data_IF_811285973488
#
_entry.id   IF_811285973488
#
_cell.length_a   1.000
_cell.length_b   1.000
_cell.length_c   1.000
_cell.angle_alpha   90.00
_cell.angle_beta   90.00
_cell.angle_gamma   90.00
#
_symmetry.space_group_name_H-M   'P 1'
#
loop_
_entity.id
_entity.type
_entity.pdbx_description
1 polymer ?
#
# COMPACT_ATOMS: atom_id res chain seq x y z
N UNK A 1 16.75 1.86 -10.14
CA UNK A 1 17.35 2.32 -8.86
C UNK A 1 17.73 1.51 -7.95
N UNK A 2 18.94 2.29 -7.35
CA UNK A 2 20.07 1.70 -6.74
C UNK A 2 20.32 1.63 -5.12
N UNK A 3 19.09 -0.04 -4.68
CA UNK A 3 19.36 0.01 -3.06
C UNK A 3 20.74 -0.28 -3.16
N UNK A 4 20.97 0.78 -2.01
CA UNK A 4 22.39 0.04 -1.83
C UNK A 4 22.18 -0.87 0.08
N UNK A 5 22.41 -1.93 -0.37
CA UNK A 5 22.41 -2.91 0.71
C UNK A 5 23.93 -2.92 1.42
N UNK A 6 23.76 -2.77 2.30
CA UNK A 6 25.15 -2.93 3.34
C UNK A 6 24.82 -3.65 4.52
N UNK A 7 25.92 -4.13 5.29
CA UNK A 7 26.18 -4.74 6.53
C UNK A 7 26.39 -3.53 7.58
N UNK A 8 25.40 -3.73 8.68
CA UNK A 8 25.94 -3.11 9.78
C UNK A 8 26.51 -3.79 11.12
N UNK A 9 27.72 -3.37 11.15
CA UNK A 9 28.05 -4.51 12.51
C UNK A 9 28.67 -3.54 13.70
N UNK A 10 27.38 -3.87 14.77
CA UNK A 10 27.47 -2.63 15.88
C UNK A 10 28.68 -3.80 17.27
N UNK A 11 29.70 -2.95 17.22
CA UNK A 11 30.94 -3.54 18.47
C UNK A 11 31.11 -2.63 19.30
N UNK A 12 30.44 -3.32 20.43
CA UNK A 12 30.57 -1.97 22.05
C UNK A 12 29.82 -0.80 21.98
N UNK A 13 29.34 -0.65 21.05
CA UNK A 13 28.74 0.95 20.83
C UNK A 13 28.03 1.05 21.82
N UNK A 14 28.47 2.44 22.30
CA UNK A 14 27.39 2.84 23.21
C UNK A 14 26.26 3.99 23.52
N UNK A 15 25.19 4.10 23.83
CA UNK A 15 24.37 4.74 23.28
C UNK A 15 23.69 5.25 24.88
N UNK A 16 23.73 6.55 24.90
CA UNK A 16 23.06 7.47 25.70
C UNK A 16 21.61 7.12 26.19
N UNK A 17 21.56 7.07 27.30
CA UNK A 17 19.72 6.48 27.26
C UNK A 17 18.58 7.43 27.01
N UNK A 18 19.30 8.76 26.82
CA UNK A 18 18.40 9.99 26.32
C UNK A 18 18.34 9.29 24.68
N UNK A 19 18.79 8.73 24.11
CA UNK A 19 18.25 7.97 22.59
C UNK A 19 17.87 6.60 22.64
N UNK A 20 17.13 6.20 23.64
CA UNK A 20 16.23 5.24 23.81
C UNK A 20 14.55 5.36 23.54
N UNK A 21 14.28 4.92 21.82
CA UNK A 21 13.10 5.31 21.28
C UNK A 21 12.22 4.14 22.09
N UNK A 22 11.01 4.77 22.04
CA UNK A 22 9.97 4.00 23.00
C UNK A 22 10.35 4.31 24.84
N UNK A 23 10.21 2.53 25.21
CA UNK A 23 10.33 2.57 26.50
C UNK A 23 11.40 1.81 26.75
N UNK A 24 12.22 1.32 27.25
CA UNK A 24 13.19 0.70 27.96
C UNK A 24 12.00 -0.63 28.03
N UNK A 25 12.97 -2.23 27.47
CA UNK A 25 11.99 -3.11 27.31
C UNK A 25 11.08 -3.45 25.93
N UNK A 26 10.89 -2.31 25.78
CA UNK A 26 9.59 -2.16 24.90
C UNK A 26 9.59 -1.76 23.49
N UNK A 27 10.54 -2.60 22.77
CA UNK A 27 11.18 -1.97 21.60
C UNK A 27 10.34 -2.75 20.11
N UNK A 28 9.84 -3.66 21.12
CA UNK A 28 9.02 -4.64 20.07
C UNK A 28 7.42 -4.24 19.75
N UNK A 29 7.33 -3.55 20.31
CA UNK A 29 5.42 -2.54 19.53
C UNK A 29 6.05 -1.67 18.80
N UNK A 30 6.93 -1.07 19.29
CA UNK A 30 7.61 0.34 18.16
C UNK A 30 7.93 -0.10 16.62
N UNK A 31 8.38 -1.34 16.88
CA UNK A 31 9.00 -2.04 15.60
C UNK A 31 7.92 -2.95 14.76
N UNK A 32 7.27 -2.92 15.39
CA UNK A 32 5.40 -3.88 14.89
C UNK A 32 4.55 -3.09 14.19
N UNK A 33 4.64 -1.76 15.15
CA UNK A 33 3.70 -0.82 14.28
C UNK A 33 4.74 0.10 12.67
N UNK A 34 5.97 -0.10 13.13
CA UNK A 34 6.85 0.71 11.93
C UNK A 34 6.33 -0.40 10.60
N UNK A 35 6.75 -1.66 10.58
CA UNK A 35 6.13 -3.13 10.06
C UNK A 35 5.06 -2.73 9.20
N UNK A 36 4.09 -2.53 10.32
CA UNK A 36 2.40 -2.68 9.65
C UNK A 36 2.35 -1.36 8.58
N UNK A 37 2.78 0.26 9.48
CA UNK A 37 2.71 1.07 8.21
C UNK A 37 3.63 1.04 6.98
N UNK A 38 5.23 0.47 7.07
CA UNK A 38 5.68 0.10 6.17
C UNK A 38 5.38 -1.09 4.67
N UNK A 39 4.13 -1.79 5.80
CA UNK A 39 3.59 -3.20 4.33
C UNK A 39 2.65 -2.33 3.84
N UNK A 40 1.77 -1.35 4.18
CA UNK A 40 0.55 -0.67 3.92
C UNK A 40 1.42 0.49 2.56
N UNK A 41 2.49 1.13 3.16
CA UNK A 41 3.31 1.84 2.31
C UNK A 41 3.62 0.82 0.77
N UNK A 42 4.10 -0.34 0.96
CA UNK A 42 4.76 -0.96 -0.07
C UNK A 42 3.59 -1.44 -0.55
N UNK A 43 2.05 -1.79 -0.52
CA UNK A 43 1.32 -2.19 -0.93
C UNK A 43 1.00 -1.07 -2.01
N UNK A 44 0.80 0.15 -1.23
CA UNK A 44 0.51 1.57 -2.47
C UNK A 44 1.80 1.85 -3.26
N UNK A 45 2.68 1.18 -3.32
CA UNK A 45 3.73 1.25 -4.22
C UNK A 45 3.69 0.30 -5.47
N UNK A 46 3.77 -1.25 -4.65
CA UNK A 46 3.18 -2.09 -5.57
C UNK A 46 1.92 -1.74 -6.87
N UNK A 47 0.65 -1.51 -6.64
CA UNK A 47 -0.12 -1.07 -6.97
C UNK A 47 0.10 0.23 -8.21
N UNK A 48 0.78 1.29 -7.46
CA UNK A 48 0.77 2.01 -9.02
C UNK A 48 1.83 1.20 -10.17
N UNK A 49 2.70 0.01 -9.67
CA UNK A 49 3.57 -0.43 -10.44
C UNK A 49 2.34 -1.46 -11.29
N UNK A 50 1.44 -2.18 -10.65
CA UNK A 50 0.48 -3.32 -11.58
C UNK A 50 -0.02 -2.08 -12.39
N UNK A 51 -0.83 -0.84 -11.80
CA UNK A 51 -1.19 -0.28 -12.88
C UNK A 51 -0.98 0.57 -14.23
N UNK A 52 0.50 0.43 -14.01
CA UNK A 52 1.77 0.90 -15.01
C UNK A 52 1.54 -0.58 -16.02
N UNK A 53 1.95 -1.56 -15.12
CA UNK A 53 2.07 -2.53 -16.03
C UNK A 53 0.49 -3.14 -16.83
N UNK A 54 -0.40 -2.86 -16.53
CA UNK A 54 -1.65 -2.79 -17.28
C UNK A 54 -1.99 -1.52 -18.54
N UNK A 55 -1.53 -0.87 -18.18
CA UNK A 55 -1.33 0.37 -19.14
C UNK A 55 -0.85 -0.01 -20.09
N UNK A 56 0.57 -0.24 -19.71
CA UNK A 56 1.84 -0.51 -20.89
C UNK A 56 0.97 -1.91 -21.49
N UNK A 57 0.78 -2.79 -21.19
CA UNK A 57 -0.03 -4.13 -21.89
C UNK A 57 -1.10 -3.79 -22.91
N UNK A 58 -2.01 -2.61 -22.78
CA UNK A 58 -3.44 -2.56 -22.94
C UNK A 58 -2.84 -1.72 -24.54
N UNK A 59 -1.79 -0.62 -24.10
CA UNK A 59 -1.45 -0.15 -25.53
C UNK A 59 -0.96 -0.91 -26.36
N UNK A 60 0.34 -1.99 -25.68
CA UNK A 60 1.07 -2.32 -26.62
C UNK A 60 0.05 -3.49 -27.69
N UNK A 61 -1.21 -4.04 -26.84
CA UNK A 61 -2.16 -5.06 -27.31
C UNK A 61 -3.17 -3.80 -28.18
N UNK A 62 -3.14 -2.45 -28.45
CA UNK A 62 -3.93 -1.96 -29.58
C UNK A 62 -2.75 -1.55 -30.57
N UNK A 63 -1.28 -2.03 -30.77
CA UNK A 63 -0.31 -1.38 -31.25
C UNK A 63 -0.09 -2.46 -32.01
N UNK A 64 0.06 -3.27 -31.50
CA UNK A 64 0.40 -4.83 -32.12
C UNK A 64 -0.48 -5.44 -33.25
N UNK A 65 -0.03 -5.49 -34.35
CA UNK A 65 -1.04 -6.06 -35.70
C UNK A 65 -0.42 -7.35 -35.45
N UNK A 66 -1.20 -8.38 -35.93
CA UNK A 66 -1.13 -9.98 -36.26
C UNK A 66 -2.12 -10.28 -37.02
N UNK A 67 -1.94 -11.55 -38.09
CA UNK A 67 -3.49 -12.21 -38.72
C UNK A 67 -4.24 -10.72 -39.42
N UNK A 68 -3.32 -9.96 -39.46
CA UNK A 68 -3.81 -8.62 -40.19
C UNK A 68 -4.61 -7.28 -39.65
N UNK A 69 -4.74 -7.78 -37.91
CA UNK A 69 -5.72 -6.97 -37.06
C UNK A 69 -4.76 -6.73 -35.74
N UNK A 70 -4.73 -5.60 -35.06
CA UNK A 70 -4.65 -5.70 -33.77
C UNK A 70 -4.49 -6.75 -32.60
N UNK A 71 -3.55 -7.26 -31.77
CA UNK A 71 -4.18 -7.92 -31.02
C UNK A 71 -5.16 -8.10 -29.92
N UNK A 72 -5.15 -6.84 -29.97
CA UNK A 72 -6.48 -6.41 -28.78
C UNK A 72 -7.68 -6.79 -29.23
N UNK A 73 -8.10 -6.98 -30.55
CA UNK A 73 -9.27 -7.57 -30.80
C UNK A 73 -9.40 -9.29 -30.70
N UNK A 74 -8.32 -10.35 -30.20
CA UNK A 74 -9.00 -11.04 -29.70
C UNK A 74 -9.36 -11.33 -28.74
N UNK A 75 -10.62 -11.95 -28.31
CA UNK A 75 -11.52 -12.05 -26.73
C UNK A 75 -10.58 -12.66 -25.98
N UNK A 76 -9.71 -13.65 -26.16
CA UNK A 76 -8.42 -14.00 -25.48
C UNK A 76 -7.50 -13.05 -24.94
N UNK A 77 -6.98 -11.96 -25.43
CA UNK A 77 -6.29 -10.72 -25.25
C UNK A 77 -7.08 -10.24 -24.38
N UNK A 78 -8.16 -9.51 -25.31
CA UNK A 78 -9.18 -8.95 -23.86
C UNK A 78 -9.27 -9.83 -22.76
N UNK A 79 -9.58 -10.73 -22.34
CA UNK A 79 -10.09 -11.57 -21.03
C UNK A 79 -8.54 -11.40 -20.31
N UNK A 80 -7.43 -11.39 -20.77
CA UNK A 80 -6.62 -11.66 -20.23
C UNK A 80 -6.31 -9.79 -19.40
N UNK A 81 -6.84 -8.40 -20.25
CA UNK A 81 -6.29 -7.35 -19.71
C UNK A 81 -7.71 -7.20 -18.78
N UNK A 82 -9.11 -7.59 -19.10
CA UNK A 82 -9.88 -7.74 -18.41
C UNK A 82 -9.73 -8.54 -16.75
N UNK A 83 -8.89 -9.30 -16.97
CA UNK A 83 -8.61 -10.11 -15.22
C UNK A 83 -7.37 -9.19 -14.73
N UNK A 84 -6.19 -8.38 -15.71
CA UNK A 84 -5.51 -7.88 -14.98
C UNK A 84 -5.94 -6.15 -14.38
N UNK A 85 -7.29 -5.86 -14.89
CA UNK A 85 -7.59 -4.23 -14.55
C UNK A 85 -8.70 -5.23 -13.41
N UNK A 86 -9.35 -5.99 -13.06
CA UNK A 86 -9.97 -6.51 -12.18
C UNK A 86 -8.92 -7.09 -10.83
N UNK A 87 -7.83 -7.50 -10.68
CA UNK A 87 -6.65 -7.59 -10.03
C UNK A 87 -6.55 -6.41 -9.48
N UNK A 88 -5.92 -5.35 -9.97
CA UNK A 88 -5.61 -3.74 -9.73
C UNK A 88 -6.99 -3.62 -9.10
N UNK A 89 -8.11 -3.53 -9.38
CA UNK A 89 -8.87 -2.72 -8.80
C UNK A 89 -8.96 -3.35 -7.36
N UNK A 90 -9.08 -4.64 -7.49
CA UNK A 90 -8.91 -5.40 -5.83
C UNK A 90 -8.06 -5.12 -5.20
N UNK A 91 -6.78 -5.14 -5.60
CA UNK A 91 -5.49 -4.56 -5.03
C UNK A 91 -5.92 -3.44 -4.76
N UNK A 92 -6.17 -2.47 -5.11
CA UNK A 92 -6.56 -1.12 -4.44
C UNK A 92 -7.89 -0.84 -3.64
N UNK A 93 -8.72 -1.78 -3.66
CA UNK A 93 -9.92 -2.02 -2.40
C UNK A 93 -8.83 -2.17 -1.26
N UNK A 94 -8.24 -3.55 -1.22
CA UNK A 94 -7.58 -4.31 -0.58
C UNK A 94 -6.52 -3.22 0.39
N UNK A 95 -5.83 -2.67 -0.28
CA UNK A 95 -4.96 -1.42 0.02
C UNK A 95 -5.52 -0.36 0.64
N UNK A 96 -6.67 0.56 0.21
CA UNK A 96 -7.34 1.45 0.84
C UNK A 96 -7.97 0.89 2.20
N UNK A 97 -8.31 -0.53 2.18
CA UNK A 97 -9.02 -1.29 3.45
C UNK A 97 -7.77 -0.97 4.46
N UNK A 98 -6.77 -1.49 4.54
CA UNK A 98 -5.53 -1.80 5.14
C UNK A 98 -4.66 -0.26 5.65
N UNK A 99 -4.91 0.94 5.03
CA UNK A 99 -4.80 2.42 5.29
C UNK A 99 -6.07 3.02 6.17
N UNK A 100 -6.89 3.10 5.70
CA UNK A 100 -8.23 3.01 6.41
C UNK A 100 -8.02 2.45 8.29
N UNK A 101 -7.99 1.06 8.11
CA UNK A 101 -7.54 0.16 9.59
C UNK A 101 -6.35 1.00 10.54
N UNK A 102 -5.76 0.93 9.56
CA UNK A 102 -4.26 1.90 10.45
C UNK A 102 -4.47 3.48 10.49
N UNK A 103 -5.58 3.82 9.91
CA UNK A 103 -5.72 5.73 10.09
C UNK A 103 -6.85 5.47 11.53
N UNK A 104 -7.24 4.56 11.43
CA UNK A 104 -8.66 4.35 12.81
C UNK A 104 -7.52 3.90 14.32
N UNK A 105 -6.22 2.53 13.89
CA UNK A 105 -6.05 2.58 15.10
C UNK A 105 -4.73 4.10 15.36
N UNK A 106 -4.27 5.06 14.59
CA UNK A 106 -3.98 5.87 15.14
C UNK A 106 -4.08 7.27 15.45
N UNK A 107 -5.77 7.31 15.49
CA UNK A 107 -6.81 8.16 15.96
C UNK A 107 -7.24 7.90 17.61
N UNK A 108 -7.47 6.41 17.18
CA UNK A 108 -7.38 5.90 18.83
C UNK A 108 -6.09 6.06 19.95
N UNK A 109 -4.97 6.13 19.36
CA UNK A 109 -3.82 6.03 20.48
C UNK A 109 -3.26 7.37 20.48
N UNK A 110 -3.80 8.43 19.68
CA UNK A 110 -3.34 10.03 19.48
C UNK A 110 -4.88 10.59 20.59
N UNK A 111 -5.87 10.11 20.40
CA UNK A 111 -6.72 10.45 21.37
C UNK A 111 -7.33 10.24 22.28
N UNK A 112 -6.93 10.68 23.23
CA UNK A 112 -7.05 10.72 24.69
C UNK A 112 -7.21 12.29 24.63
N UNK A 113 -6.83 12.86 24.06
CA UNK A 113 -6.89 14.77 24.25
C UNK A 113 -7.36 15.23 22.65
N UNK A 114 -7.80 14.63 21.14
CA UNK A 114 -8.50 15.68 19.83
C UNK A 114 -9.46 14.84 19.93
N UNK A 115 -10.46 14.63 20.97
CA UNK A 115 -11.89 14.56 20.42
C UNK A 115 -12.29 15.61 19.84
N UNK A 116 -12.19 16.63 18.91
CA UNK A 116 -12.43 17.76 18.01
C UNK A 116 -12.08 18.00 16.89
N UNK A 117 -12.87 17.16 15.92
CA UNK A 117 -13.11 17.40 14.64
C UNK A 117 -14.11 16.40 13.75
N UNK A 118 -15.49 16.46 13.91
CA UNK A 118 -16.54 15.82 12.95
C UNK A 118 -16.17 15.48 11.60
N UNK A 119 -15.08 15.07 11.23
CA UNK A 119 -15.26 14.49 10.14
C UNK A 119 -15.83 12.73 9.76
N UNK A 120 -15.50 12.34 10.31
CA UNK A 120 -15.74 11.00 10.36
C UNK A 120 -17.05 10.99 10.98
N UNK A 121 -18.35 11.70 11.29
CA UNK A 121 -19.23 11.00 12.10
C UNK A 121 -20.39 10.42 10.81
N UNK A 122 -20.64 9.24 11.03
CA UNK A 122 -21.68 8.72 10.24
C UNK A 122 -22.34 8.83 8.88
N UNK A 123 -21.90 8.09 7.63
CA UNK A 123 -22.64 7.62 6.58
C UNK A 123 -23.50 6.20 6.38
N UNK A 124 -23.46 5.94 8.08
CA UNK A 124 -24.84 5.02 8.51
C UNK A 124 -25.96 5.74 9.02
N UNK A 125 -27.03 6.09 7.89
CA UNK A 125 -27.98 6.55 8.39
C UNK A 125 -29.05 6.92 7.01
N UNK A 126 -29.12 6.38 6.09
CA UNK A 126 -30.56 6.42 5.41
C UNK A 126 -31.30 5.05 4.62
N UNK A 127 -31.87 5.39 5.63
CA UNK A 127 -33.03 3.98 5.32
C UNK A 127 -33.85 4.70 3.86
N UNK A 128 -33.81 4.26 2.78
CA UNK A 128 -35.24 5.11 1.95
C UNK A 128 -34.65 3.48 0.84
#
# INVERSE_FOLDING_TARGET
>A
AGDKLCEVVFDQVRVAGENILGQLDQGWSVVQRVIEQAAVAKCCGMLGGMQRVLEMTVDYAKERKQFDRPIGSFQVIQHYCANMATDVDGSRFSTYQGFLGYSHTVVEDLAPGLATSNIYRRRDSNPR
#
